data_IF_732919565180
#
_entry.id   IF_732919565180
#
_cell.length_a   1.000
_cell.length_b   1.000
_cell.length_c   1.000
_cell.angle_alpha   90.00
_cell.angle_beta   90.00
_cell.angle_gamma   90.00
#
_symmetry.space_group_name_H-M   'P 1'
#
loop_
_entity.id
_entity.type
_entity.pdbx_description
1 polymer ?
#
# COMPACT_ATOMS: atom_id res chain seq x y z
N UNK A 1 -4.86 -14.33 -4.47
CA UNK A 1 -3.30 -13.94 -4.51
C UNK A 1 -3.10 -14.90 -5.25
N UNK A 2 -1.81 -14.87 -6.05
CA UNK A 2 -0.85 -15.19 -6.96
C UNK A 2 0.41 -14.78 -6.41
N UNK A 3 1.18 -15.75 -5.66
CA UNK A 3 2.64 -15.54 -5.30
C UNK A 3 3.45 -16.40 -6.66
N UNK A 4 4.07 -15.56 -7.40
CA UNK A 4 4.92 -15.82 -8.58
C UNK A 4 6.47 -16.01 -7.84
N UNK A 5 7.50 -16.51 -8.03
CA UNK A 5 8.90 -16.16 -7.82
C UNK A 5 9.63 -14.42 -7.61
N UNK A 6 9.73 -13.97 -7.17
CA UNK A 6 10.47 -12.56 -6.21
C UNK A 6 8.62 -11.61 -6.88
N UNK A 7 7.71 -11.92 -6.68
CA UNK A 7 6.36 -11.07 -6.66
C UNK A 7 5.88 -11.40 -5.97
N UNK A 8 4.81 -10.46 -5.25
CA UNK A 8 4.01 -10.60 -4.53
C UNK A 8 2.73 -9.30 -4.78
N UNK A 9 1.53 -9.97 -4.47
CA UNK A 9 0.53 -8.97 -4.78
C UNK A 9 -0.60 -8.88 -3.55
N UNK A 10 -0.74 -7.54 -3.00
CA UNK A 10 -1.49 -7.51 -1.88
C UNK A 10 -2.98 -6.50 -1.92
N UNK A 11 -4.17 -6.82 -1.96
CA UNK A 11 -4.90 -5.60 -2.06
C UNK A 11 -5.24 -5.74 -0.28
N UNK A 12 -5.88 -4.06 -0.29
CA UNK A 12 -6.26 -4.21 1.28
C UNK A 12 -6.69 -2.68 0.89
N UNK A 13 -8.24 -2.94 1.52
CA UNK A 13 -8.97 -1.89 1.77
C UNK A 13 -9.42 -1.39 3.43
N UNK A 14 -9.14 0.39 3.76
CA UNK A 14 -9.15 0.54 4.72
C UNK A 14 -10.45 1.36 5.27
N UNK A 15 -11.34 1.38 6.39
CA UNK A 15 -12.80 1.67 5.94
C UNK A 15 -12.88 1.57 7.70
N UNK A 16 -13.27 2.74 7.95
CA UNK A 16 -13.67 3.06 9.51
C UNK A 16 -14.58 4.08 9.89
N UNK A 17 -15.80 3.72 10.33
CA UNK A 17 -17.06 4.28 10.72
C UNK A 17 -16.25 6.03 11.73
N UNK A 18 -16.39 6.83 11.32
CA UNK A 18 -16.33 8.31 12.40
C UNK A 18 -17.70 8.72 12.85
N UNK A 19 -18.56 8.55 13.72
CA UNK A 19 -19.78 8.68 13.69
C UNK A 19 -20.60 8.22 13.01
N UNK A 20 -21.56 9.28 12.16
CA UNK A 20 -22.72 9.33 10.88
C UNK A 20 -21.10 9.39 9.59
N UNK A 21 -20.20 9.79 9.72
CA UNK A 21 -18.77 9.58 8.47
C UNK A 21 -18.39 8.34 8.70
N UNK A 22 -18.15 8.42 7.51
CA UNK A 22 -17.09 6.78 7.07
C UNK A 22 -15.72 7.51 6.44
N UNK A 23 -14.53 6.53 6.45
CA UNK A 23 -13.34 7.03 5.75
C UNK A 23 -13.23 5.39 5.27
N UNK A 24 -12.78 5.61 3.99
CA UNK A 24 -12.28 4.23 2.89
C UNK A 24 -11.42 5.20 1.82
N UNK A 25 -10.79 3.65 1.69
CA UNK A 25 -9.28 3.86 0.74
C UNK A 25 -8.88 2.59 0.35
N UNK A 26 -8.60 2.01 -0.59
CA UNK A 26 -8.32 0.73 -0.49
C UNK A 26 -6.66 1.04 -2.07
N UNK A 27 -6.23 -0.16 -2.08
CA UNK A 27 -4.91 -0.52 -2.80
C UNK A 27 -4.55 -1.68 -3.21
N UNK A 28 -4.37 -1.82 -3.99
CA UNK A 28 -3.42 -2.84 -5.01
C UNK A 28 -1.81 -2.71 -5.13
N UNK A 29 -1.20 -3.39 -4.76
CA UNK A 29 0.59 -3.26 -4.83
C UNK A 29 1.12 -4.54 -4.90
N UNK A 30 2.11 -4.69 -5.75
CA UNK A 30 2.56 -5.51 -6.30
C UNK A 30 4.16 -4.83 -5.84
N UNK A 31 4.80 -6.30 -4.91
CA UNK A 31 5.98 -6.19 -4.05
C UNK A 31 7.25 -7.03 -5.70
N UNK A 32 7.66 -6.32 -6.18
CA UNK A 32 9.06 -6.99 -7.16
C UNK A 32 10.69 -7.02 -6.45
N UNK A 33 11.24 -8.15 -6.31
CA UNK A 33 12.52 -8.35 -5.52
C UNK A 33 13.51 -7.88 -6.52
N UNK A 34 13.79 -8.29 -7.73
CA UNK A 34 14.06 -8.08 -8.60
C UNK A 34 14.16 -6.97 -9.70
N UNK A 35 13.92 -5.57 -9.42
CA UNK A 35 13.42 -4.39 -10.60
C UNK A 35 14.26 -3.19 -9.50
N UNK A 36 13.89 -2.44 -9.99
CA UNK A 36 14.46 -0.78 -9.71
C UNK A 36 13.87 -0.26 -8.76
N UNK A 37 14.65 -0.69 -7.44
CA UNK A 37 14.20 -0.08 -6.40
C UNK A 37 13.25 1.12 -6.10
N UNK A 38 12.24 1.51 -5.09
CA UNK A 38 11.50 2.26 -5.35
C UNK A 38 10.19 2.03 -5.31
N UNK A 39 9.22 3.11 -5.11
CA UNK A 39 7.88 3.56 -4.90
C UNK A 39 7.30 4.07 -6.58
N UNK A 40 6.63 3.13 -7.28
CA UNK A 40 6.12 3.53 -8.49
C UNK A 40 4.71 3.58 -8.47
N UNK A 41 3.86 4.29 -9.23
CA UNK A 41 2.71 4.34 -9.76
C UNK A 41 2.27 3.46 -11.36
N UNK A 42 1.66 2.61 -11.01
CA UNK A 42 1.29 2.05 -12.04
C UNK A 42 -0.34 3.13 -12.42
N UNK A 43 -0.98 2.81 -11.40
CA UNK A 43 -2.46 3.81 -11.70
C UNK A 43 -2.49 5.12 -10.76
N UNK A 44 -2.92 6.07 -11.63
CA UNK A 44 -2.45 7.82 -11.54
C UNK A 44 -3.29 8.22 -9.85
N UNK A 45 -2.84 7.83 -9.02
CA UNK A 45 -3.92 8.49 -8.02
C UNK A 45 -4.40 9.95 -8.15
N UNK A 46 -5.43 10.92 -7.39
CA UNK A 46 -6.05 11.70 -7.30
C UNK A 46 -4.76 12.53 -7.00
N UNK A 47 -4.40 13.59 -7.03
CA UNK A 47 -3.10 14.74 -6.68
C UNK A 47 -3.22 14.99 -5.04
N UNK A 48 -4.28 14.90 -4.41
CA UNK A 48 -4.50 15.15 -3.21
C UNK A 48 -4.29 13.88 -2.64
N UNK A 49 -4.10 12.89 -2.94
CA UNK A 49 -3.88 11.39 -2.39
C UNK A 49 -2.47 10.99 -2.19
N UNK A 50 -2.16 11.47 -3.24
CA UNK A 50 -0.28 10.24 -3.94
C UNK A 50 0.45 10.63 -2.71
N UNK A 51 0.79 12.25 -1.93
CA UNK A 51 1.79 11.79 -1.01
C UNK A 51 0.75 11.36 0.14
N UNK A 52 -0.21 11.21 1.02
CA UNK A 52 -0.50 10.48 1.72
C UNK A 52 -0.34 8.95 1.49
N UNK A 53 -0.37 8.12 0.14
CA UNK A 53 -0.14 6.91 -0.07
C UNK A 53 0.99 6.77 0.02
N UNK A 54 1.71 7.66 -0.68
CA UNK A 54 3.66 7.48 -0.34
C UNK A 54 3.91 7.64 1.43
N UNK A 55 3.52 8.27 1.80
CA UNK A 55 4.08 8.63 2.90
C UNK A 55 3.81 7.51 4.48
N UNK A 56 2.22 6.78 3.74
CA UNK A 56 1.74 5.54 4.73
C UNK A 56 2.08 4.57 4.13
N UNK A 57 3.29 4.45 3.05
CA UNK A 57 3.98 2.92 2.33
C UNK A 57 5.43 3.15 3.13
N UNK A 58 5.76 4.47 2.72
CA UNK A 58 6.98 4.79 3.61
C UNK A 58 7.18 4.61 5.12
N UNK A 59 6.38 5.19 6.10
CA UNK A 59 6.28 4.66 7.14
C UNK A 59 6.53 3.60 7.39
N UNK A 60 5.13 2.75 6.80
CA UNK A 60 5.27 1.41 7.11
C UNK A 60 6.75 0.50 6.84
N UNK A 61 7.11 0.53 5.97
CA UNK A 61 8.24 0.01 4.99
C UNK A 61 9.36 0.65 6.18
N UNK A 62 9.60 1.73 6.66
CA UNK A 62 10.52 2.21 7.81
C UNK A 62 10.48 1.02 9.03
N UNK A 63 9.13 0.99 9.53
CA UNK A 63 8.60 -0.32 10.33
C UNK A 63 8.96 -1.13 10.50
N UNK A 64 8.44 -1.92 9.40
CA UNK A 64 8.67 -3.52 8.72
C UNK A 64 10.11 -3.74 7.57
N UNK A 65 9.72 -3.22 7.30
CA UNK A 65 11.23 -3.78 6.11
C UNK A 65 12.28 -2.49 5.89
N UNK A 66 13.04 -2.16 6.85
CA UNK A 66 14.15 -0.85 7.42
C UNK A 66 15.18 -0.96 5.76
N UNK A 67 15.40 -1.89 4.95
CA UNK A 67 16.13 -2.20 4.17
C UNK A 67 15.66 -2.73 2.67
N UNK A 68 14.05 -2.03 2.64
CA UNK A 68 13.42 -1.58 1.55
C UNK A 68 13.34 -0.30 1.44
N UNK A 69 13.60 -0.01 -0.09
CA UNK A 69 13.19 -1.29 -1.05
C UNK A 69 14.37 -0.82 -1.42
N UNK A 70 15.87 -0.84 -1.12
CA UNK A 70 17.14 -0.98 -1.37
C UNK A 70 16.87 -2.03 -2.31
N UNK A 71 16.02 -3.26 -1.89
CA UNK A 71 16.51 -4.61 -2.42
C UNK A 71 15.28 -4.78 -3.36
N UNK A 72 14.43 -4.03 -3.61
CA UNK A 72 12.68 -3.96 -4.26
C UNK A 72 12.09 -3.14 -4.57
N UNK A 73 11.05 -3.38 -5.69
CA UNK A 73 10.12 -2.24 -5.47
C UNK A 73 8.80 -2.48 -5.46
N UNK A 74 8.22 -0.95 -5.03
CA UNK A 74 6.53 -1.27 -4.69
C UNK A 74 5.74 -0.72 -5.83
N UNK A 75 4.94 -1.49 -6.45
CA UNK A 75 4.14 -0.75 -7.77
C UNK A 75 2.64 -0.86 -6.75
N UNK A 76 2.02 0.20 -7.06
CA UNK A 76 0.90 0.69 -6.96
C UNK A 76 -0.31 0.39 -7.97
N UNK A 77 -0.77 -0.58 -8.63
CA UNK A 77 -1.39 -0.94 -9.68
C UNK A 77 -2.81 -0.87 -9.66
N UNK A 78 -3.50 -0.64 -8.87
CA UNK A 78 -5.09 -0.17 -8.22
C UNK A 78 -4.78 0.94 -7.28
N UNK A 79 -6.06 1.87 -7.13
CA UNK A 79 -6.64 2.53 -6.25
C UNK A 79 -7.84 2.50 -6.56
N UNK A 80 -8.47 2.59 -5.19
CA UNK A 80 -9.57 2.41 -5.05
C UNK A 80 -10.61 3.51 -4.21
N UNK A 81 -10.61 4.48 -5.24
CA UNK A 81 -11.17 5.81 -4.45
C UNK A 81 -12.66 6.05 -4.38
N UNK A 82 -13.22 6.23 -3.06
CA UNK A 82 -14.72 6.63 -3.25
C UNK A 82 -15.04 8.43 -2.93
N UNK A 83 -15.39 9.00 -3.67
CA UNK A 83 -15.92 10.13 -4.05
C UNK A 83 -16.71 10.84 -2.74
N UNK A 84 -17.08 10.12 -1.83
CA UNK A 84 -17.89 10.50 -0.97
C UNK A 84 -16.78 10.19 0.22
N UNK A 85 -16.13 9.02 0.38
CA UNK A 85 -15.60 8.54 1.69
C UNK A 85 -14.23 8.47 1.62
N UNK A 86 -13.69 8.50 0.55
CA UNK A 86 -11.97 8.76 0.64
C UNK A 86 -11.42 9.72 1.00
N UNK A 87 -10.69 10.34 1.88
CA UNK A 87 -9.68 11.32 2.49
C UNK A 87 -8.25 10.98 2.60
N UNK A 88 -7.50 11.44 2.97
CA UNK A 88 -6.06 11.82 3.06
C UNK A 88 -5.26 10.85 3.77
N UNK A 89 -6.28 11.00 4.69
CA UNK A 89 -5.99 10.24 5.65
C UNK A 89 -5.75 8.51 6.02
N UNK A 90 -7.39 7.95 5.14
CA UNK A 90 -7.81 6.97 4.78
C UNK A 90 -6.68 6.46 3.90
N UNK A 91 -6.30 6.86 2.92
CA UNK A 91 -5.40 6.53 2.12
C UNK A 91 -3.88 6.56 2.62
N UNK A 92 -3.53 7.21 3.31
CA UNK A 92 -2.44 6.98 4.51
C UNK A 92 -2.49 5.96 5.15
N UNK A 93 -4.05 5.64 5.70
CA UNK A 93 -3.72 4.36 6.55
C UNK A 93 -3.93 2.89 5.41
N UNK A 94 -4.03 3.23 4.10
CA UNK A 94 -4.30 2.06 3.28
C UNK A 94 -2.42 1.60 2.85
N UNK A 95 -2.22 2.56 2.82
CA UNK A 95 -0.50 2.81 2.58
C UNK A 95 0.37 2.01 3.81
N UNK A 96 0.03 2.33 4.67
CA UNK A 96 0.46 1.54 5.76
C UNK A 96 0.37 -0.20 5.90
N UNK A 97 -1.25 -0.28 5.95
CA UNK A 97 -1.70 -1.60 5.98
C UNK A 97 -1.34 -2.53 5.04
N UNK A 98 -1.51 -2.03 3.58
CA UNK A 98 -0.31 -2.83 2.78
C UNK A 98 0.62 -3.04 2.85
N UNK A 99 1.27 -2.57 4.13
CA UNK A 99 3.03 -2.84 3.94
C UNK A 99 2.77 -4.02 5.58
N UNK A 100 2.06 -3.79 6.47
CA UNK A 100 1.51 -4.40 7.90
C UNK A 100 1.22 -5.86 6.89
N UNK A 101 -0.04 -6.32 5.67
CA UNK A 101 -0.02 -7.27 5.20
C UNK A 101 0.95 -7.94 4.52
N UNK A 102 1.87 -7.60 4.20
CA UNK A 102 2.85 -7.89 3.49
C UNK A 102 4.21 -8.69 4.50
N UNK A 103 3.85 -7.57 5.37
CA UNK A 103 4.94 -8.38 6.60
C UNK A 103 4.52 -9.41 7.24
N UNK A 104 3.05 -9.91 7.42
CA UNK A 104 2.20 -11.04 7.72
C UNK A 104 2.44 -12.21 7.02
N UNK A 105 2.11 -11.66 5.47
CA UNK A 105 2.74 -13.09 4.69
C UNK A 105 4.17 -13.21 5.09
N UNK A 106 4.91 -12.66 4.84
CA UNK A 106 6.21 -13.04 5.08
C UNK A 106 6.54 -13.45 6.46
N UNK A 107 6.05 -13.47 7.72
CA UNK A 107 6.36 -14.17 8.54
C UNK A 107 5.16 -15.91 8.67
N UNK A 108 4.40 -15.59 8.05
CA UNK A 108 3.27 -16.84 8.22
C UNK A 108 4.53 -17.96 6.83
N UNK A 109 5.66 -17.20 5.56
CA UNK A 109 6.27 -18.09 5.15
C UNK A 109 7.09 -18.84 5.61
N UNK A 110 7.73 -18.01 6.60
CA UNK A 110 8.67 -18.51 7.02
C UNK A 110 8.50 -19.08 8.24
#
# INVERSE_FOLDING_TARGET
>A
VKNEPGKIEISCFYRKHLGPRMEAGGLRVQFHYNQIPGIHFKAQPREEYRNAILKGIEDGMADRFPDFPKTGSVWITEIFDNQIDSSKLAFYRAGRLVIEQAYSLQQISN
#
